data_IF_819008492507
#
_entry.id   IF_819008492507
#
_cell.length_a   1.000
_cell.length_b   1.000
_cell.length_c   1.000
_cell.angle_alpha   90.00
_cell.angle_beta   90.00
_cell.angle_gamma   90.00
#
_symmetry.space_group_name_H-M   'P 1'
#
loop_
_entity.id
_entity.type
_entity.pdbx_description
1 polymer ?
#
# COMPACT_ATOMS: atom_id res chain seq x y z
N UNK A 1 4.16 15.27 5.05
CA UNK A 1 4.26 13.74 4.43
C UNK A 1 4.64 13.33 5.85
N UNK A 2 4.49 11.65 6.09
CA UNK A 2 5.06 11.02 7.11
C UNK A 2 5.37 9.48 6.44
N UNK A 3 6.45 9.05 6.41
CA UNK A 3 6.97 7.91 6.66
C UNK A 3 6.06 6.86 7.67
N UNK A 4 5.72 5.56 6.95
CA UNK A 4 4.74 4.74 7.68
C UNK A 4 5.21 3.22 6.83
N UNK A 5 5.20 2.11 7.73
CA UNK A 5 5.08 0.77 6.95
C UNK A 5 3.52 0.87 7.10
N UNK A 6 2.87 0.68 6.26
CA UNK A 6 1.93 0.36 6.24
C UNK A 6 0.99 -1.45 6.54
N UNK A 7 1.06 -1.99 7.51
CA UNK A 7 0.78 -3.54 8.22
C UNK A 7 -0.11 -3.93 7.47
N UNK A 8 -0.39 -5.13 7.05
CA UNK A 8 -2.07 -5.92 6.92
C UNK A 8 -2.43 -6.55 8.39
N UNK A 9 -3.52 -6.16 8.37
CA UNK A 9 -4.27 -6.82 9.95
C UNK A 9 -4.29 -8.31 10.16
N UNK A 10 -4.79 -8.87 8.88
CA UNK A 10 -4.80 -10.73 8.77
C UNK A 10 -3.21 -11.12 9.65
N UNK A 11 -2.19 -10.91 8.81
CA UNK A 11 -0.97 -11.05 9.70
C UNK A 11 0.01 -9.76 10.00
N UNK A 12 0.15 -9.62 11.58
CA UNK A 12 0.55 -8.41 11.20
C UNK A 12 2.82 -8.63 11.58
N UNK A 13 2.71 -9.82 10.64
CA UNK A 13 4.20 -9.67 10.12
C UNK A 13 4.28 -9.62 8.52
N UNK A 14 2.96 -9.11 8.10
CA UNK A 14 3.45 -8.72 6.71
C UNK A 14 2.88 -7.22 6.56
N UNK A 15 3.04 -6.88 5.40
CA UNK A 15 2.55 -5.42 4.95
C UNK A 15 2.50 -5.10 3.52
N UNK A 16 2.15 -4.01 2.97
CA UNK A 16 2.33 -3.50 1.86
C UNK A 16 3.90 -3.08 1.35
N UNK A 17 4.52 -3.74 0.39
CA UNK A 17 5.83 -3.46 -0.46
C UNK A 17 5.76 -3.61 -1.67
N UNK A 18 6.60 -3.40 -2.41
CA UNK A 18 7.44 -4.04 -3.59
C UNK A 18 8.55 -4.97 -3.29
N UNK A 19 8.85 -5.77 -4.54
CA UNK A 19 9.96 -6.40 -4.83
C UNK A 19 11.37 -5.67 -5.19
N UNK A 20 11.05 -4.41 -6.06
CA UNK A 20 11.86 -3.58 -6.76
C UNK A 20 11.31 -2.31 -6.98
N UNK A 21 11.85 -1.27 -6.91
CA UNK A 21 11.76 0.47 -6.74
C UNK A 21 11.60 0.41 -8.04
N UNK A 22 11.02 0.49 -9.38
CA UNK A 22 10.83 0.72 -10.16
C UNK A 22 9.65 1.16 -10.77
N UNK A 23 9.15 1.58 -11.83
CA UNK A 23 8.01 2.02 -12.36
C UNK A 23 7.56 0.32 -12.84
N UNK A 24 6.18 0.43 -12.66
CA UNK A 24 5.61 -1.01 -13.41
C UNK A 24 6.04 -2.47 -12.19
N UNK A 25 6.72 -2.04 -11.07
CA UNK A 25 6.70 -3.40 -10.26
C UNK A 25 5.39 -3.17 -9.28
N UNK A 26 5.35 -4.47 -9.46
CA UNK A 26 4.25 -4.91 -8.65
C UNK A 26 3.89 -4.81 -7.07
N UNK A 27 2.96 -4.05 -6.41
CA UNK A 27 2.76 -3.87 -5.17
C UNK A 27 2.33 -5.14 -4.86
N UNK A 28 2.79 -5.78 -3.56
CA UNK A 28 2.20 -6.95 -3.12
C UNK A 28 2.55 -7.15 -1.67
N UNK A 29 2.31 -8.52 -0.81
CA UNK A 29 2.31 -8.24 0.30
C UNK A 29 3.57 -9.14 1.14
N UNK A 30 4.52 -8.61 1.52
CA UNK A 30 5.65 -9.05 1.69
C UNK A 30 5.82 -8.96 3.45
N UNK A 31 6.78 -10.36 3.86
CA UNK A 31 7.34 -9.95 5.39
C UNK A 31 7.84 -8.43 5.62
N UNK A 32 7.09 -7.82 7.18
CA UNK A 32 8.45 -7.29 7.23
C UNK A 32 9.36 -6.99 7.44
N UNK A 33 10.06 -8.32 8.10
CA UNK A 33 11.77 -8.30 8.13
C UNK A 33 12.21 -8.31 7.03
N UNK A 34 13.45 -7.51 6.95
CA UNK A 34 14.38 -7.68 6.09
C UNK A 34 14.06 -7.38 4.83
N UNK A 35 13.10 -6.42 4.70
CA UNK A 35 13.09 -5.11 3.10
C UNK A 35 12.98 -3.84 3.52
N UNK A 36 13.30 -3.35 4.32
CA UNK A 36 13.90 -1.64 5.33
C UNK A 36 13.10 -0.92 3.50
N UNK A 37 13.62 -0.17 2.73
CA UNK A 37 13.21 0.88 1.94
C UNK A 37 12.14 0.02 1.01
N UNK A 38 12.20 -1.03 0.75
CA UNK A 38 11.11 -1.61 -0.02
C UNK A 38 9.04 -1.75 0.88
N UNK A 39 9.28 -1.18 1.99
CA UNK A 39 8.32 -1.35 3.12
C UNK A 39 8.13 0.19 3.38
N UNK A 40 8.64 1.34 3.04
CA UNK A 40 8.34 2.28 4.01
C UNK A 40 7.88 3.59 2.53
N UNK A 41 6.45 3.81 3.34
CA UNK A 41 5.80 4.25 2.55
C UNK A 41 5.20 5.69 2.71
N UNK A 42 5.45 7.15 2.15
CA UNK A 42 5.38 8.72 2.44
C UNK A 42 3.58 8.44 2.59
N UNK A 43 2.77 8.89 3.11
CA UNK A 43 1.09 9.16 2.64
C UNK A 43 1.52 10.62 3.05
N UNK A 44 0.85 11.56 2.10
CA UNK A 44 0.61 12.53 1.47
C UNK A 44 -0.39 12.72 1.78
N UNK A 45 -1.37 13.08 2.84
CA UNK A 45 -2.06 13.45 2.88
C UNK A 45 -2.88 15.07 2.37
N UNK A 46 -2.10 15.14 1.92
CA UNK A 46 -2.65 17.09 1.40
C UNK A 46 -2.76 16.50 -0.24
N UNK A 47 -2.31 15.62 -0.69
CA UNK A 47 -2.13 15.44 -2.32
C UNK A 47 -3.56 13.81 -2.37
N UNK A 48 -3.57 13.60 -1.62
CA UNK A 48 -4.00 11.89 -1.34
C UNK A 48 -3.16 10.78 -1.94
N UNK A 49 -2.00 11.33 -1.58
CA UNK A 49 -0.62 10.17 -2.61
C UNK A 49 -0.27 9.36 -1.51
N UNK A 50 0.24 7.88 -1.98
CA UNK A 50 0.94 6.86 -1.27
C UNK A 50 1.80 6.89 -1.77
N UNK A 51 3.43 7.45 -1.78
CA UNK A 51 4.75 7.37 -2.50
C UNK A 51 5.88 5.99 -1.81
N UNK A 52 6.27 5.74 -2.48
CA UNK A 52 7.60 4.92 -2.02
C UNK A 52 8.56 5.53 -1.63
N UNK A 53 8.74 6.10 -0.08
CA UNK A 53 9.82 6.76 -0.03
C UNK A 53 11.11 6.50 -0.14
N UNK A 54 11.60 5.38 -0.41
CA UNK A 54 13.11 4.96 -1.13
C UNK A 54 13.13 5.73 -2.81
N UNK A 55 12.10 5.56 -3.46
CA UNK A 55 12.39 6.17 -4.61
C UNK A 55 12.16 8.02 -4.89
N UNK A 56 12.83 8.47 -3.54
CA UNK A 56 12.77 9.88 -3.46
C UNK A 56 11.34 10.18 -3.68
N UNK A 57 10.45 9.64 -3.67
CA UNK A 57 9.22 10.14 -3.53
C UNK A 57 8.51 10.51 -5.26
N UNK A 58 9.52 9.75 -6.40
CA UNK A 58 9.07 9.76 -7.63
C UNK A 58 7.60 8.34 -7.93
N UNK A 59 7.50 7.78 -7.25
CA UNK A 59 6.94 6.60 -7.22
C UNK A 59 5.93 6.17 -6.47
N UNK A 60 4.34 6.59 -7.21
CA UNK A 60 3.41 6.44 -6.14
C UNK A 60 2.62 5.22 -6.10
N UNK A 61 1.52 4.53 -5.44
CA UNK A 61 1.11 3.70 -5.56
C UNK A 61 -0.10 3.66 -6.58
N UNK A 62 -0.31 2.77 -7.95
CA UNK A 62 -1.36 3.76 -8.78
C UNK A 62 -2.05 2.09 -9.02
N UNK A 63 -3.12 2.32 -9.55
CA UNK A 63 -3.71 0.84 -10.44
C UNK A 63 -2.79 0.79 -11.55
N UNK A 64 -2.93 -0.21 -11.78
CA UNK A 64 -2.08 -0.83 -13.26
C UNK A 64 -2.19 -0.28 -14.46
N UNK A 65 -2.04 0.73 -15.49
CA UNK A 65 -1.98 1.40 -16.44
C UNK A 65 -3.33 2.09 -16.30
N UNK A 66 -3.16 2.87 -15.13
CA UNK A 66 -4.67 3.76 -14.50
C UNK A 66 -5.59 3.25 -14.61
N UNK A 67 -5.47 1.80 -14.79
CA UNK A 67 -7.20 1.86 -15.19
C UNK A 67 -7.98 1.66 -13.49
N UNK A 68 -8.92 2.28 -13.40
CA UNK A 68 -10.04 2.58 -12.09
C UNK A 68 -11.01 1.44 -12.60
N UNK A 69 -10.85 0.31 -11.63
CA UNK A 69 -11.84 -0.81 -11.57
C UNK A 69 -11.36 -1.92 -10.39
N UNK A 70 -12.52 -2.65 -10.25
CA UNK A 70 -12.59 -3.62 -9.73
C UNK A 70 -11.18 -4.84 -10.35
N UNK A 71 -10.50 -5.42 -9.45
CA UNK A 71 -9.91 -6.57 -9.53
C UNK A 71 -8.33 -6.46 -10.93
N UNK A 72 -8.18 -4.97 -10.65
CA UNK A 72 -7.10 -4.43 -10.98
C UNK A 72 -5.79 -4.74 -10.32
N UNK A 73 -4.83 -4.78 -10.42
CA UNK A 73 -3.52 -5.23 -9.74
C UNK A 73 -2.60 -3.85 -9.28
N UNK A 74 -2.04 -3.71 -8.35
CA UNK A 74 -1.42 -2.67 -7.81
C UNK A 74 -0.07 -2.10 -8.38
N UNK A 75 0.35 -1.11 -8.58
CA UNK A 75 1.51 -1.11 -9.02
C UNK A 75 2.72 0.23 -8.50
N UNK A 76 3.47 0.43 -9.16
CA UNK A 76 4.30 1.59 -8.98
C UNK A 76 4.06 2.33 -10.41
N UNK A 77 3.71 3.98 -10.27
CA UNK A 77 3.79 4.25 -11.32
C UNK A 77 4.39 5.60 -11.06
N UNK A 78 4.95 6.45 -12.38
CA UNK A 78 5.64 7.63 -12.16
C UNK A 78 4.80 8.81 -11.04
N UNK A 79 5.55 9.45 -10.42
CA UNK A 79 4.81 10.30 -9.88
C UNK A 79 5.59 11.72 -9.88
N UNK A 80 4.49 12.82 -10.73
CA UNK A 80 5.30 13.93 -11.02
C UNK A 80 5.14 15.25 -10.29
N UNK A 81 4.74 15.15 -8.94
CA UNK A 81 4.61 15.76 -8.18
C UNK A 81 3.04 16.36 -7.72
N UNK A 82 2.11 15.64 -8.64
CA UNK A 82 0.60 15.73 -8.46
C UNK A 82 0.06 14.53 -8.51
N UNK A 83 -0.16 13.99 -7.65
CA UNK A 83 -1.10 12.19 -8.46
C UNK A 83 -2.45 12.36 -9.34
N UNK A 84 -2.14 11.54 -10.60
CA UNK A 84 -3.09 11.20 -11.40
C UNK A 84 -4.39 11.14 -10.72
N UNK A 85 -5.74 10.53 -11.07
CA UNK A 85 -6.95 10.09 -10.68
C UNK A 85 -6.79 9.03 -10.09
N UNK A 86 -6.17 7.89 -10.49
CA UNK A 86 -5.75 6.69 -10.56
C UNK A 86 -4.64 6.40 -9.29
N UNK A 87 -3.89 7.65 -8.91
CA UNK A 87 -2.89 7.79 -7.77
C UNK A 87 -3.65 7.94 -6.49
N UNK A 88 -4.79 8.61 -6.29
CA UNK A 88 -5.32 9.08 -5.68
C UNK A 88 -5.87 8.07 -4.42
N UNK A 89 -5.47 7.81 -3.31
CA UNK A 89 -5.81 7.21 -1.89
C UNK A 89 -5.90 8.15 -0.69
N UNK A 90 -7.13 7.61 -0.07
CA UNK A 90 -7.83 7.87 1.77
C UNK A 90 -7.40 7.21 2.22
N UNK A 91 -6.59 7.43 3.73
CA UNK A 91 -6.90 6.22 4.45
C UNK A 91 -8.18 6.75 5.54
N UNK A 92 -8.65 7.94 5.33
CA UNK A 92 -9.51 8.69 6.60
C UNK A 92 -10.85 8.64 6.02
N UNK A 93 -11.39 8.53 4.77
CA UNK A 93 -12.71 8.29 4.09
C UNK A 93 -13.62 6.72 4.74
N UNK A 94 -12.20 6.20 4.92
CA UNK A 94 -13.09 5.29 5.69
C UNK A 94 -11.69 4.00 6.59
N UNK A 95 -11.76 4.73 7.72
CA UNK A 95 -10.64 4.65 8.90
C UNK A 95 -9.80 2.85 8.98
N UNK A 96 -8.97 2.45 8.74
CA UNK A 96 -8.59 1.05 8.37
C UNK A 96 -8.36 0.27 7.17
N UNK A 97 -9.29 1.82 6.14
CA UNK A 97 -8.46 0.75 4.51
C UNK A 97 -7.94 1.65 4.20
N UNK A 98 -7.59 1.84 3.07
CA UNK A 98 -6.82 2.72 2.04
C UNK A 98 -7.74 2.30 0.73
N UNK A 99 -8.70 3.71 0.50
CA UNK A 99 -9.87 4.17 0.02
C UNK A 99 -9.50 4.74 -1.19
N UNK A 100 -9.56 3.98 -2.69
CA UNK A 100 -10.05 4.80 -3.80
C UNK A 100 -10.37 6.74 -3.67
N UNK A 101 -9.67 7.73 -4.00
CA UNK A 101 -10.67 8.62 -4.00
C UNK A 101 -11.80 8.94 -5.58
N UNK A 102 -10.94 8.31 -6.77
CA UNK A 102 -11.84 8.48 -7.90
C UNK A 102 -13.09 7.29 -7.66
N UNK A 103 -13.16 5.99 -7.39
CA UNK A 103 -14.07 5.54 -7.02
C UNK A 103 -14.07 4.73 -5.39
N UNK A 104 -14.84 5.36 -4.42
CA UNK A 104 -15.09 5.34 -3.53
C UNK A 104 -15.81 3.60 -3.01
N UNK A 105 -15.74 2.48 -4.21
CA UNK A 105 -16.20 1.20 -4.24
C UNK A 105 -14.54 0.57 -3.90
N UNK A 106 -13.88 0.87 -3.98
CA UNK A 106 -12.32 -0.04 -4.14
C UNK A 106 -11.71 0.80 -2.92
N UNK A 107 -11.05 -0.07 -2.50
CA UNK A 107 -10.31 -0.63 -2.19
C UNK A 107 -8.50 -1.46 -2.38
N UNK A 108 -7.92 -1.22 -1.31
CA UNK A 108 -6.82 -1.75 -1.55
C UNK A 108 -6.82 -3.51 -0.69
N UNK A 109 -6.67 -4.38 -1.21
CA UNK A 109 -7.31 -5.64 -1.16
C UNK A 109 -5.90 -6.48 -1.26
N UNK A 110 -5.52 -7.83 -0.23
CA UNK A 110 -4.74 -8.52 -0.37
C UNK A 110 -5.46 -10.05 -1.40
N UNK A 111 -5.25 -9.77 -2.42
CA UNK A 111 -5.37 -11.01 -3.10
C UNK A 111 -5.63 -12.65 -2.85
N UNK A 112 -6.93 -12.93 -2.64
CA UNK A 112 -7.54 -14.23 -1.84
C UNK A 112 -6.51 -14.77 -0.49
N UNK A 113 -6.11 -13.56 0.21
CA UNK A 113 -5.71 -13.50 1.40
C UNK A 113 -4.41 -14.13 1.95
N UNK A 114 -3.53 -14.28 0.69
CA UNK A 114 -2.55 -14.79 0.46
C UNK A 114 -1.18 -14.16 1.78
N UNK A 115 -0.79 -15.10 1.98
CA UNK A 115 0.32 -15.25 2.87
C UNK A 115 2.20 -14.91 2.31
N UNK A 116 2.06 -15.33 1.17
CA UNK A 116 3.70 -15.90 0.45
C UNK A 116 3.83 -14.23 -0.06
N UNK A 117 5.09 -14.27 0.15
CA UNK A 117 5.79 -13.05 -0.64
C UNK A 117 5.54 -12.77 -2.03
N UNK A 118 5.74 -11.46 -1.84
CA UNK A 118 4.65 -10.86 -3.50
C UNK A 118 3.60 -11.22 -3.99
N UNK A 119 2.66 -12.09 -3.08
CA UNK A 119 0.71 -12.16 -3.07
C UNK A 119 0.59 -10.28 -3.49
N UNK A 120 -0.24 -10.56 -4.75
CA UNK A 120 -0.86 -8.96 -5.56
C UNK A 120 -1.51 -8.45 -4.10
N UNK A 121 -1.45 -7.42 -4.22
CA UNK A 121 -2.49 -6.44 -4.11
C UNK A 121 -2.86 -6.15 -4.98
N UNK A 122 -4.16 -5.55 -5.02
CA UNK A 122 -5.24 -4.96 -5.97
C UNK A 122 -6.03 -4.75 -5.57
N UNK A 123 -6.84 -3.75 -6.38
CA UNK A 123 -8.03 -2.85 -5.89
C UNK A 123 -9.01 -3.72 -6.19
N UNK A 124 -10.16 -3.85 -5.24
CA UNK A 124 -11.39 -4.52 -4.93
C UNK A 124 -12.38 -3.75 -4.82
N UNK A 125 -13.90 -4.34 -4.77
CA UNK A 125 -14.92 -3.79 -3.96
C UNK A 125 -14.82 -4.11 -3.09
N UNK A 126 -14.91 -3.36 -2.07
CA UNK A 126 -15.03 -2.53 -0.72
C UNK A 126 -16.05 -4.21 -0.04
N UNK A 127 -15.81 -4.94 0.73
CA UNK A 127 -16.47 -5.67 1.27
C UNK A 127 -15.63 -6.21 2.85
N UNK A 128 -14.94 -4.76 3.47
CA UNK A 128 -15.20 -5.25 5.32
C UNK A 128 -14.23 -6.18 5.51
N UNK A 129 -13.92 -7.29 5.00
CA UNK A 129 -12.64 -8.29 5.05
C UNK A 129 -12.08 -8.28 5.73
N UNK A 130 -11.13 -8.83 6.32
CA UNK A 130 -9.80 -8.62 6.85
C UNK A 130 -8.67 -8.66 5.38
N UNK A 131 -8.96 -8.77 4.19
CA UNK A 131 -8.15 -8.92 3.18
C UNK A 131 -7.75 -7.24 3.37
N UNK A 132 -9.13 -6.24 3.35
CA UNK A 132 -9.06 -4.87 2.96
C UNK A 132 -8.68 -4.42 3.86
N UNK A 133 -7.88 -4.75 5.22
CA UNK A 133 -7.63 -3.63 6.12
C UNK A 133 -6.08 -3.87 6.66
N UNK A 134 -5.73 -2.17 7.00
CA UNK A 134 -4.52 -2.22 6.95
C UNK A 134 -3.91 -1.06 7.74
N UNK A 135 -3.03 -1.09 8.72
CA UNK A 135 -2.72 -0.59 9.73
C UNK A 135 -1.12 0.64 9.40
N UNK A 136 -1.53 2.21 8.61
CA UNK A 136 0.01 2.81 8.68
C UNK A 136 0.25 2.82 10.24
N UNK A 137 1.73 2.43 9.84
CA UNK A 137 2.52 2.16 11.48
C UNK A 137 3.97 3.33 11.40
N UNK A 138 4.50 4.04 12.32
CA UNK A 138 5.86 4.71 12.63
C UNK A 138 6.74 3.18 11.94
N UNK A 139 7.59 3.41 10.66
CA UNK A 139 9.16 2.45 10.68
C UNK A 139 9.60 1.84 12.06
N UNK A 140 9.73 3.02 13.35
CA UNK A 140 10.61 1.95 14.81
C UNK A 140 9.23 1.76 15.43
N UNK A 141 7.93 2.05 15.39
CA UNK A 141 7.34 1.18 16.24
C UNK A 141 7.21 -0.19 15.35
N UNK A 142 6.78 -0.09 14.01
CA UNK A 142 6.87 -1.81 13.55
C UNK A 142 8.17 -2.23 13.64
N UNK A 143 9.27 -1.75 13.75
CA UNK A 143 10.78 -2.87 14.28
C UNK A 143 10.51 -3.02 15.78
N UNK A 144 9.89 -2.15 16.60
CA UNK A 144 9.66 -2.96 17.69
C UNK A 144 8.71 -4.09 17.84
N UNK A 145 7.74 -3.82 17.61
CA UNK A 145 6.78 -4.81 17.42
C UNK A 145 7.21 -6.18 16.77
N UNK A 146 7.90 -6.37 16.10
CA UNK A 146 8.85 -7.56 15.45
C UNK A 146 9.83 -8.12 16.05
N UNK A 147 10.43 -7.24 17.24
CA UNK A 147 11.31 -7.95 17.85
C UNK A 147 10.98 -8.28 19.54
N UNK A 148 9.36 -7.77 19.75
CA UNK A 148 8.98 -8.33 20.87
C UNK A 148 8.08 -9.68 20.79
N UNK A 149 7.83 -9.86 19.33
CA UNK A 149 6.85 -11.00 18.99
C UNK A 149 8.18 -12.37 18.78
N UNK A 150 9.31 -12.22 19.01
CA UNK A 150 10.47 -13.07 18.19
C UNK A 150 10.91 -13.91 19.69
#
# INVERSE_FOLDING_TARGET
MSERIIRWQANTRLGLGVNDQIVGAAVGIWPLSGLGARLVWNIDMSNNAILLDAGGETLALDFKDGKIASEVPLVLSEYKGTPTKSQQWSIILRPGYITSVADTSLVVDDKSRGVGPGNPAWAYVFNGSIAQQWRPMDPFQAAQELTDDA
#
